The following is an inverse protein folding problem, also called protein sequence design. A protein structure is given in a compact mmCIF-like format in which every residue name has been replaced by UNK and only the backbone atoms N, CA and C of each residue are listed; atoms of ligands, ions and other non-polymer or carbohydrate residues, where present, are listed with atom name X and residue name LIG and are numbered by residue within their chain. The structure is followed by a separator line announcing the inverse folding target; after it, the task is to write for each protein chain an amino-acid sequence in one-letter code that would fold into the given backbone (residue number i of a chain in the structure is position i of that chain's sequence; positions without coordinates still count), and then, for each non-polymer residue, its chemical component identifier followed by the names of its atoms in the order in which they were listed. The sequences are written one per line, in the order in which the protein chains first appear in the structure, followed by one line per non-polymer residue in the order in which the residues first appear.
data_IF_504791364792
#
_entry.id   IF_504791364792
#
_cell.length_a   1.000
_cell.length_b   1.000
_cell.length_c   1.000
_cell.angle_alpha   90.00
_cell.angle_beta   90.00
_cell.angle_gamma   90.00
#
_symmetry.space_group_name_H-M   'P 1'
#
loop_
_entity.id
_entity.type
_entity.pdbx_description
1 polymer ?
#
# COMPACT_ATOMS: atom_id res chain seq x y z
N UNK A 1 -31.26 -49.29 12.22
CA UNK A 1 -31.18 -47.99 12.38
C UNK A 1 -29.87 -47.84 11.36
N UNK A 2 -29.71 -46.89 10.40
CA UNK A 2 -28.54 -46.95 9.66
C UNK A 2 -27.85 -45.94 10.38
N UNK A 3 -26.87 -45.49 10.44
CA UNK A 3 -25.70 -44.35 11.23
C UNK A 3 -25.47 -43.76 9.58
N UNK A 4 -26.93 -42.22 9.53
CA UNK A 4 -26.10 -41.44 8.61
C UNK A 4 -24.62 -41.01 9.28
N UNK A 5 -23.77 -41.35 8.13
CA UNK A 5 -22.28 -40.99 8.26
C UNK A 5 -22.68 -39.47 7.57
N UNK A 6 -22.12 -38.08 8.41
CA UNK A 6 -22.22 -37.14 8.27
C UNK A 6 -21.05 -36.99 7.58
N UNK A 7 -21.19 -36.68 6.11
CA UNK A 7 -20.48 -35.71 5.22
C UNK A 7 -19.45 -34.91 6.33
N UNK A 8 -18.52 -35.23 6.73
CA UNK A 8 -17.73 -33.86 7.75
C UNK A 8 -17.49 -33.30 6.16
N UNK A 9 -17.95 -31.73 5.81
CA UNK A 9 -17.83 -30.68 5.24
C UNK A 9 -16.49 -30.72 5.10
N UNK A 10 -15.32 -31.24 4.51
CA UNK A 10 -14.33 -30.89 4.45
C UNK A 10 -13.45 -29.40 4.19
N UNK A 11 -13.12 -28.48 4.49
CA UNK A 11 -13.54 -26.97 4.37
C UNK A 11 -12.83 -26.58 3.54
N UNK A 12 -12.80 -26.64 2.31
CA UNK A 12 -12.04 -26.44 0.93
C UNK A 12 -11.03 -25.61 0.83
N UNK A 13 -9.96 -25.86 0.71
CA UNK A 13 -8.31 -25.03 0.74
C UNK A 13 -8.06 -24.91 2.47
N UNK A 14 -7.98 -25.49 3.16
CA UNK A 14 -7.69 -25.71 4.96
C UNK A 14 -6.49 -25.02 5.30
N UNK A 15 -5.53 -24.77 4.56
CA UNK A 15 -4.13 -23.95 4.31
C UNK A 15 -4.45 -22.99 4.12
N UNK A 16 -5.52 -21.91 3.35
CA UNK A 16 -5.98 -20.75 2.74
C UNK A 16 -4.63 -20.26 2.03
N UNK A 17 -4.17 -20.94 0.81
CA UNK A 17 -3.53 -21.19 -0.20
C UNK A 17 -3.87 -19.84 -0.99
N UNK A 18 -3.29 -19.43 -1.56
CA UNK A 18 -3.71 -18.15 -2.63
C UNK A 18 -3.94 -19.12 -4.12
N UNK A 19 -5.05 -19.48 -4.06
CA UNK A 19 -5.43 -20.24 -5.92
C UNK A 19 -5.15 -19.58 -6.80
N UNK A 20 -4.97 -20.47 -7.98
CA UNK A 20 -5.11 -19.64 -9.31
C UNK A 20 -5.94 -20.44 -10.09
N UNK A 21 -6.55 -20.18 -10.74
CA UNK A 21 -7.75 -20.19 -11.48
C UNK A 21 -7.52 -19.87 -13.19
N UNK A 22 -7.85 -20.70 -14.16
CA UNK A 22 -7.46 -20.91 -16.03
C UNK A 22 -9.66 -21.05 -16.30
N UNK A 23 -10.43 -20.28 -16.13
CA UNK A 23 -11.89 -20.34 -16.53
C UNK A 23 -11.70 -20.67 -18.31
N UNK A 24 -12.62 -21.09 -18.71
CA UNK A 24 -12.91 -21.70 -20.23
C UNK A 24 -13.53 -20.36 -20.65
N UNK A 25 -13.92 -20.25 -22.04
CA UNK A 25 -14.48 -18.75 -22.97
C UNK A 25 -16.06 -19.04 -22.10
N UNK A 26 -16.61 -20.21 -21.87
CA UNK A 26 -18.00 -19.88 -21.13
C UNK A 26 -17.86 -19.92 -20.30
N UNK A 27 -17.56 -20.30 -18.55
CA UNK A 27 -17.12 -20.00 -17.93
C UNK A 27 -16.84 -18.19 -17.68
N UNK A 28 -15.59 -17.43 -18.02
CA UNK A 28 -15.59 -16.23 -17.81
C UNK A 28 -16.55 -15.37 -18.83
N UNK A 29 -17.54 -15.62 -19.13
CA UNK A 29 -18.91 -14.68 -19.86
C UNK A 29 -19.24 -14.33 -18.46
N UNK A 30 -19.82 -14.92 -17.36
CA UNK A 30 -20.56 -14.22 -16.60
C UNK A 30 -19.18 -14.38 -14.76
N UNK A 31 -19.29 -13.12 -14.91
CA UNK A 31 -18.32 -12.78 -13.79
C UNK A 31 -18.74 -13.20 -12.27
N UNK A 32 -19.80 -12.34 -11.80
CA UNK A 32 -20.88 -12.97 -10.47
C UNK A 32 -20.89 -14.77 -10.33
N UNK A 33 -21.15 -15.38 -11.33
CA UNK A 33 -21.19 -16.86 -11.12
C UNK A 33 -19.76 -16.86 -11.29
N UNK A 34 -18.76 -17.03 -11.55
CA UNK A 34 -17.27 -17.30 -11.52
C UNK A 34 -16.74 -17.15 -10.18
N UNK A 35 -17.26 -15.70 -9.61
CA UNK A 35 -16.59 -15.63 -7.84
C UNK A 35 -17.42 -16.54 -7.50
N UNK A 36 -18.93 -16.96 -7.10
CA UNK A 36 -19.31 -17.60 -6.65
C UNK A 36 -18.72 -19.18 -6.57
N UNK A 37 -18.52 -19.69 -8.32
CA UNK A 37 -17.60 -21.09 -8.39
C UNK A 37 -16.40 -20.64 -7.41
N UNK A 38 -15.32 -20.08 -7.61
CA UNK A 38 -14.39 -19.90 -6.70
C UNK A 38 -13.91 -19.83 -5.30
N UNK A 39 -14.90 -18.78 -4.96
CA UNK A 39 -15.64 -18.83 -3.50
C UNK A 39 -15.82 -20.38 -2.87
N UNK A 40 -16.66 -20.94 -3.35
CA UNK A 40 -16.98 -22.39 -3.25
C UNK A 40 -15.93 -23.55 -3.19
N UNK A 41 -14.66 -23.14 -4.15
CA UNK A 41 -13.33 -23.99 -3.88
C UNK A 41 -12.64 -23.10 -2.86
N UNK A 42 -12.92 -22.34 -2.06
CA UNK A 42 -12.79 -21.97 -0.59
C UNK A 42 -11.33 -20.97 -1.27
N UNK A 43 -11.27 -19.76 -2.22
CA UNK A 43 -10.16 -19.12 -2.27
C UNK A 43 -10.20 -17.93 -1.53
N UNK A 44 -11.64 -17.82 -1.31
CA UNK A 44 -11.95 -16.34 -0.72
C UNK A 44 -11.06 -16.51 0.77
N UNK A 45 -10.64 -17.42 1.35
CA UNK A 45 -10.43 -18.14 2.68
C UNK A 45 -8.46 -17.61 2.54
N UNK A 46 -8.07 -17.43 1.19
CA UNK A 46 -6.43 -16.92 1.39
C UNK A 46 -6.91 -15.28 1.23
N UNK A 47 -7.72 -14.49 0.99
CA UNK A 47 -7.88 -13.24 0.67
C UNK A 47 -7.38 -12.53 -0.30
N UNK A 48 -6.62 -13.48 -1.60
CA UNK A 48 -6.61 -13.58 -2.60
C UNK A 48 -6.34 -14.01 -3.59
N UNK A 49 -7.24 -13.95 -4.75
CA UNK A 49 -6.69 -15.61 -5.68
C UNK A 49 -6.50 -14.78 -7.56
N UNK A 50 -5.48 -15.37 -8.05
CA UNK A 50 -5.29 -15.15 -9.65
C UNK A 50 -6.16 -16.03 -10.63
N UNK A 51 -6.87 -15.49 -11.55
CA UNK A 51 -7.28 -15.73 -12.76
C UNK A 51 -6.79 -15.62 -13.56
N UNK A 52 -6.09 -16.60 -14.45
CA UNK A 52 -5.62 -16.03 -16.40
C UNK A 52 -6.84 -16.82 -16.92
N UNK A 53 -7.56 -15.13 -17.73
CA UNK A 53 -8.68 -15.11 -18.69
C UNK A 53 -8.38 -16.47 -19.81
N UNK A 54 -9.14 -16.84 -20.64
CA UNK A 54 -8.69 -17.61 -21.59
C UNK A 54 -8.11 -17.12 -22.75
N UNK A 55 -7.33 -17.30 -23.63
CA UNK A 55 -6.42 -17.34 -24.08
C UNK A 55 -6.81 -16.01 -25.57
N UNK A 56 -7.46 -16.19 -26.06
CA UNK A 56 -8.04 -15.22 -27.08
C UNK A 56 -8.60 -14.51 -26.51
N UNK A 57 -8.85 -14.19 -25.08
CA UNK A 57 -9.62 -12.54 -24.58
C UNK A 57 -9.03 -11.78 -24.37
N UNK A 58 -9.08 -10.42 -25.01
CA UNK A 58 -7.98 -9.06 -24.78
C UNK A 58 -8.95 -8.13 -24.37
N UNK A 59 -8.58 -7.40 -23.53
CA UNK A 59 -9.31 -6.35 -22.54
C UNK A 59 -9.35 -5.33 -23.97
N UNK A 60 -8.38 -4.90 -24.80
CA UNK A 60 -8.20 -4.06 -25.71
C UNK A 60 -7.36 -4.88 -26.59
N UNK A 61 -7.76 -3.91 -27.91
CA UNK A 61 -6.68 -4.70 -29.29
C UNK A 61 -4.94 -3.87 -29.44
N UNK A 62 -5.37 -2.92 -28.77
CA UNK A 62 -3.59 -2.19 -28.71
C UNK A 62 -3.37 -1.21 -27.41
N UNK A 63 -2.17 -0.92 -27.15
CA UNK A 63 -1.89 0.06 -26.24
C UNK A 63 -1.16 1.42 -26.94
N UNK A 64 -0.82 1.25 -28.00
CA UNK A 64 -0.29 2.39 -28.61
C UNK A 64 -0.25 3.67 -28.40
N UNK A 65 -2.05 3.89 -28.02
CA UNK A 65 -2.23 5.11 -27.39
C UNK A 65 -2.49 5.69 -26.63
N UNK A 66 -1.71 5.09 -25.64
CA UNK A 66 -2.10 5.09 -24.26
C UNK A 66 -1.01 6.34 -23.74
N UNK A 67 -0.23 6.40 -24.32
CA UNK A 67 1.32 7.71 -24.62
C UNK A 67 1.13 8.78 -23.92
N UNK A 68 -0.15 9.51 -24.93
CA UNK A 68 -0.46 10.80 -24.55
C UNK A 68 -1.61 11.17 -23.43
N UNK A 69 -2.21 9.98 -22.48
CA UNK A 69 -2.37 9.78 -21.52
C UNK A 69 -1.56 10.93 -20.24
N UNK A 70 -2.60 11.75 -19.48
CA UNK A 70 -2.21 12.71 -18.77
C UNK A 70 -1.97 11.99 -17.31
N UNK A 71 -0.97 12.11 -16.73
CA UNK A 71 -0.80 11.77 -15.34
C UNK A 71 -0.72 12.99 -14.04
N UNK A 72 -1.83 13.17 -14.07
CA UNK A 72 -2.27 14.27 -13.41
C UNK A 72 -1.53 14.74 -12.78
N UNK A 73 -1.39 13.80 -11.15
CA UNK A 73 -0.72 14.05 -9.97
C UNK A 73 -0.09 12.87 -9.58
N UNK A 74 1.05 12.64 -10.12
CA UNK A 74 2.14 11.71 -10.20
C UNK A 74 2.63 11.63 -8.73
N UNK A 75 2.96 10.54 -7.95
CA UNK A 75 3.61 10.56 -6.69
C UNK A 75 4.70 9.74 -6.40
N UNK A 76 5.35 10.85 -5.43
CA UNK A 76 6.52 10.17 -5.25
C UNK A 76 6.85 9.85 -3.75
N UNK A 77 7.00 7.93 -3.48
CA UNK A 77 6.73 7.37 -2.26
C UNK A 77 8.14 6.94 -1.58
N UNK A 78 7.94 8.44 -0.67
CA UNK A 78 9.38 8.14 0.02
C UNK A 78 9.21 7.32 1.08
N UNK A 79 10.16 6.50 1.36
CA UNK A 79 9.50 5.09 2.19
C UNK A 79 11.05 5.91 3.44
N UNK A 80 10.37 5.34 4.71
CA UNK A 80 11.34 5.79 5.79
C UNK A 80 11.16 4.18 6.97
N UNK A 81 11.96 4.13 7.74
CA UNK A 81 12.26 3.11 8.50
C UNK A 81 13.31 1.94 8.40
N UNK A 82 13.06 1.04 8.99
CA UNK A 82 14.76 -0.19 8.82
C UNK A 82 13.86 -1.84 9.20
N UNK A 83 14.51 -2.64 8.68
CA UNK A 83 14.71 -4.02 9.27
C UNK A 83 13.18 -4.78 8.25
N UNK A 84 12.75 -4.20 7.43
CA UNK A 84 11.72 -4.94 7.07
C UNK A 84 10.29 -4.09 7.53
N UNK A 85 10.56 -2.98 8.62
CA UNK A 85 9.05 -1.88 9.18
C UNK A 85 9.27 -0.83 8.58
N UNK A 86 8.43 0.02 7.56
CA UNK A 86 8.48 1.23 7.03
C UNK A 86 7.05 1.96 6.92
N UNK A 87 7.05 3.31 7.23
CA UNK A 87 6.28 4.27 6.83
C UNK A 87 6.51 4.91 5.48
N UNK A 88 5.61 4.62 4.79
CA UNK A 88 5.15 5.45 2.93
C UNK A 88 4.37 6.59 3.22
N UNK A 89 4.96 7.97 2.70
CA UNK A 89 4.57 9.18 2.85
C UNK A 89 4.44 9.41 1.01
N UNK A 90 3.59 10.59 1.12
CA UNK A 90 3.39 10.71 -0.43
C UNK A 90 3.68 12.09 -0.82
N UNK A 91 4.74 12.71 -1.94
CA UNK A 91 5.10 13.55 -2.11
C UNK A 91 4.19 14.08 -3.71
N UNK A 92 3.45 14.82 -4.12
CA UNK A 92 3.20 15.02 -5.38
C UNK A 92 4.34 15.34 -6.22
N UNK A 93 4.25 15.48 -7.66
CA UNK A 93 4.71 16.01 -8.59
C UNK A 93 4.61 16.31 -9.30
N UNK A 94 5.10 17.11 -10.35
CA UNK A 94 4.67 17.82 -11.37
C UNK A 94 3.61 16.89 -12.21
N UNK A 95 2.74 17.10 -13.19
CA UNK A 95 1.82 16.44 -14.06
C UNK A 95 2.79 15.65 -15.41
N UNK A 96 2.75 15.00 -15.54
CA UNK A 96 3.67 14.42 -16.96
C UNK A 96 2.45 12.84 -17.86
N UNK A 97 3.06 13.03 -18.91
CA UNK A 97 2.08 11.75 -19.79
C UNK A 97 2.72 10.92 -19.09
N UNK A 98 2.17 9.60 -19.83
CA UNK A 98 2.25 7.92 -19.50
C UNK A 98 3.78 8.39 -20.20
N UNK A 99 3.25 8.30 -21.67
CA UNK A 99 5.13 8.48 -22.24
C UNK A 99 6.14 8.86 -21.67
N UNK A 100 5.90 9.74 -20.94
CA UNK A 100 6.95 11.23 -20.48
C UNK A 100 7.33 10.26 -19.21
N UNK A 101 6.18 9.27 -18.08
CA UNK A 101 6.50 8.87 -16.97
C UNK A 101 7.37 6.95 -17.21
N UNK A 102 7.05 6.52 -18.73
CA UNK A 102 7.38 5.76 -19.02
C UNK A 102 9.26 5.62 -19.42
N UNK A 103 9.21 6.70 -20.07
CA UNK A 103 11.04 7.52 -20.22
C UNK A 103 11.70 7.53 -18.94
N UNK A 104 10.89 8.00 -17.99
CA UNK A 104 11.30 8.02 -16.89
C UNK A 104 11.53 6.61 -15.88
N UNK A 105 10.70 5.78 -16.09
CA UNK A 105 11.01 4.51 -15.63
C UNK A 105 11.64 3.91 -15.84
N UNK A 106 12.22 3.75 -17.31
CA UNK A 106 13.03 3.14 -18.02
C UNK A 106 14.68 3.96 -17.89
N UNK A 107 14.78 4.96 -17.02
CA UNK A 107 15.99 5.90 -16.83
C UNK A 107 16.98 5.23 -16.62
N UNK A 108 18.26 5.15 -16.31
CA UNK A 108 18.99 4.61 -15.57
C UNK A 108 19.32 4.82 -13.92
N UNK A 109 17.82 5.73 -13.50
CA UNK A 109 17.68 5.80 -12.32
C UNK A 109 16.73 5.30 -11.65
N UNK A 110 15.39 4.81 -12.05
CA UNK A 110 14.78 4.11 -12.02
C UNK A 110 14.60 2.83 -12.73
N UNK A 111 14.83 2.11 -13.59
CA UNK A 111 15.12 1.05 -14.41
C UNK A 111 15.18 -0.01 -13.08
N UNK A 112 14.52 -1.48 -13.72
CA UNK A 112 14.64 -2.23 -12.58
C UNK A 112 16.30 -2.84 -12.57
N UNK A 113 16.96 -3.08 -11.99
CA UNK A 113 18.07 -3.52 -11.28
C UNK A 113 18.71 -4.56 -11.96
N UNK A 114 19.46 -5.47 -12.68
CA UNK A 114 19.63 -6.61 -12.98
C UNK A 114 19.47 -7.54 -12.00
N UNK A 115 18.62 -8.48 -12.23
CA UNK A 115 18.30 -9.77 -11.29
C UNK A 115 18.09 -11.25 -11.74
N UNK A 116 18.40 -12.66 -11.04
CA UNK A 116 18.30 -13.09 -11.53
C UNK A 116 17.17 -14.14 -11.68
N UNK A 117 15.98 -13.92 -10.80
CA UNK A 117 14.90 -14.35 -10.98
C UNK A 117 13.92 -13.17 -9.75
N UNK A 118 12.62 -14.13 -9.77
CA UNK A 118 11.90 -13.26 -8.82
C UNK A 118 12.32 -13.18 -7.00
N UNK A 119 12.61 -14.07 -6.59
CA UNK A 119 13.56 -14.20 -5.48
C UNK A 119 14.37 -13.01 -5.05
N UNK A 120 15.48 -13.13 -6.27
CA UNK A 120 16.90 -11.96 -6.29
C UNK A 120 15.91 -10.54 -6.31
N UNK A 121 15.08 -10.28 -7.05
CA UNK A 121 14.37 -8.93 -7.18
C UNK A 121 13.84 -8.54 -6.17
N UNK A 122 13.15 -9.87 -5.44
CA UNK A 122 12.00 -9.11 -4.36
C UNK A 122 12.94 -9.00 -3.02
N UNK A 123 14.26 -10.02 -2.75
CA UNK A 123 15.39 -9.42 -2.18
C UNK A 123 16.41 -8.25 -2.19
N UNK A 124 15.77 -7.57 -3.26
CA UNK A 124 17.10 -6.11 -3.40
C UNK A 124 15.61 -5.16 -3.20
N UNK A 125 13.97 -5.56 -3.81
CA UNK A 125 13.28 -4.60 -3.23
C UNK A 125 13.33 -4.20 -1.61
N UNK A 126 13.18 -5.29 -0.89
CA UNK A 126 13.09 -5.11 0.40
C UNK A 126 14.56 -4.33 1.21
N UNK A 127 16.06 -4.25 0.35
CA UNK A 127 16.81 -4.58 1.03
C UNK A 127 17.40 -2.72 0.45
N UNK A 128 16.77 -2.47 -0.61
CA UNK A 128 16.98 -0.75 -1.46
C UNK A 128 15.58 0.24 -1.22
N UNK A 129 14.35 -0.22 -0.66
CA UNK A 129 13.39 0.54 -0.74
C UNK A 129 13.30 1.79 -0.07
N UNK A 130 14.78 1.88 0.94
CA UNK A 130 14.31 3.23 1.47
C UNK A 130 15.58 4.39 0.67
N UNK A 131 16.50 3.50 0.00
CA UNK A 131 17.36 4.32 -0.99
C UNK A 131 17.06 5.61 -1.98
N UNK A 132 15.81 4.18 -2.89
CA UNK A 132 15.14 5.39 -4.01
C UNK A 132 13.93 5.24 -3.73
N UNK A 133 13.71 6.74 -4.30
CA UNK A 133 11.95 7.33 -3.99
C UNK A 133 11.24 7.53 -5.34
N UNK A 134 10.65 6.20 -5.63
CA UNK A 134 10.04 6.11 -6.66
C UNK A 134 8.59 6.64 -7.05
N UNK A 135 8.62 6.55 -8.50
CA UNK A 135 6.93 7.74 -8.62
C UNK A 135 6.44 6.89 -9.05
N UNK A 136 5.00 6.96 -8.56
CA UNK A 136 3.90 6.64 -8.43
C UNK A 136 2.66 7.13 -10.01
N UNK A 137 2.07 6.49 -10.64
CA UNK A 137 1.24 7.65 -11.28
C UNK A 137 -0.41 6.62 -10.63
N UNK A 138 -0.47 6.86 -9.51
CA UNK A 138 -1.88 6.22 -9.14
C UNK A 138 -3.25 7.00 -9.25
N UNK A 139 -4.04 6.23 -8.54
CA UNK A 139 -5.47 7.08 -8.80
C UNK A 139 -6.27 8.19 -10.01
N UNK A 140 -5.49 7.61 -11.32
CA UNK A 140 -6.38 8.00 -12.54
C UNK A 140 -7.36 7.34 -12.69
N UNK A 141 -8.81 8.28 -12.81
CA UNK A 141 -9.75 8.18 -13.68
C UNK A 141 -9.99 7.75 -14.88
N UNK A 142 -10.38 6.68 -15.14
CA UNK A 142 -10.60 6.08 -16.26
C UNK A 142 -10.79 4.29 -17.01
N UNK A 143 -10.59 4.00 -17.75
CA UNK A 143 -10.78 2.46 -18.21
C UNK A 143 -9.79 2.43 -19.49
N UNK A 144 -9.14 1.27 -19.48
CA UNK A 144 -8.85 0.85 -20.55
C UNK A 144 -9.06 -0.17 -21.30
N UNK A 145 -10.04 -0.52 -21.16
CA UNK A 145 -11.12 -1.68 -22.23
C UNK A 145 -11.65 -1.10 -22.92
N UNK A 146 -11.55 -1.55 -24.14
CA UNK A 146 -12.19 -1.24 -25.39
C UNK A 146 -14.09 -1.49 -24.89
N UNK A 147 -14.49 -0.75 -25.55
CA UNK A 147 -16.16 -1.07 -25.46
C UNK A 147 -16.77 -1.52 -26.29
N UNK A 148 -16.32 -2.70 -27.03
CA UNK A 148 -16.59 -3.63 -27.38
C UNK A 148 -16.30 -5.05 -26.60
N UNK A 149 -15.42 -5.05 -25.69
CA UNK A 149 -15.23 -6.34 -24.28
C UNK A 149 -16.28 -6.11 -23.56
N UNK A 150 -16.89 -7.35 -23.49
CA UNK A 150 -17.79 -7.86 -22.35
C UNK A 150 -17.80 -8.20 -21.47
N UNK A 151 -16.79 -9.80 -21.74
CA UNK A 151 -16.44 -10.33 -20.50
C UNK A 151 -15.47 -9.45 -19.53
N UNK A 152 -15.73 -9.29 -18.27
CA UNK A 152 -14.76 -9.00 -16.99
C UNK A 152 -13.98 -7.32 -17.44
N UNK A 153 -15.24 -6.71 -17.95
CA UNK A 153 -14.75 -5.12 -18.25
C UNK A 153 -14.66 -4.49 -17.32
N UNK A 154 -13.98 -4.33 -16.47
CA UNK A 154 -13.54 -3.49 -14.85
C UNK A 154 -14.71 -2.01 -14.84
N UNK A 155 -14.90 -1.11 -15.83
CA UNK A 155 -16.06 -0.11 -16.08
C UNK A 155 -17.45 -0.72 -16.23
N UNK A 156 -17.67 -2.38 -16.13
CA UNK A 156 -18.89 -2.25 -16.53
C UNK A 156 -19.10 -3.55 -15.44
N UNK A 157 -18.58 -4.16 -14.63
CA UNK A 157 -18.79 -4.99 -13.98
C UNK A 157 -20.56 -5.36 -13.34
N UNK A 158 -21.25 -6.60 -13.51
CA UNK A 158 -22.69 -6.03 -13.86
C UNK A 158 -22.64 -6.32 -12.14
N UNK A 159 -22.10 -6.54 -11.13
CA UNK A 159 -22.53 -6.46 -9.47
C UNK A 159 -23.40 -5.72 -8.83
N UNK A 160 -24.46 -6.17 -9.36
CA UNK A 160 -25.64 -5.91 -7.83
C UNK A 160 -25.94 -4.25 -7.67
N UNK A 161 -26.78 -3.91 -8.80
CA UNK A 161 -27.65 -2.73 -9.16
C UNK A 161 -26.88 -1.60 -8.39
N UNK A 162 -26.75 -0.21 -8.98
CA UNK A 162 -26.56 1.04 -8.85
C UNK A 162 -28.58 1.20 -7.87
N UNK A 163 -28.29 0.69 -6.65
CA UNK A 163 -29.62 1.23 -5.86
C UNK A 163 -29.10 2.80 -6.03
N UNK A 164 -29.79 3.81 -6.40
CA UNK A 164 -29.58 5.02 -6.52
C UNK A 164 -29.32 5.38 -4.73
N UNK A 165 -28.29 5.97 -4.71
CA UNK A 165 -28.03 6.36 -3.51
C UNK A 165 -28.68 7.74 -3.52
N UNK A 166 -29.86 7.40 -2.87
CA UNK A 166 -30.99 8.73 -2.12
C UNK A 166 -30.32 8.59 -1.09
N UNK A 167 -29.02 9.70 -1.19
CA UNK A 167 -28.55 10.19 0.40
C UNK A 167 -29.60 10.85 1.00
N UNK A 168 -29.74 10.47 2.33
CA UNK A 168 -30.34 11.05 2.83
C UNK A 168 -30.02 12.69 3.25
N UNK A 169 -30.43 13.30 3.07
CA UNK A 169 -29.98 14.88 3.60
C UNK A 169 -29.77 15.27 4.83
N UNK A 170 -29.56 14.49 5.81
CA UNK A 170 -29.70 14.64 7.42
C UNK A 170 -28.35 14.14 7.98
N UNK A 171 -27.21 14.61 7.54
CA UNK A 171 -26.37 14.83 8.17
C UNK A 171 -25.00 15.80 8.05
N UNK A 172 -25.02 16.64 7.55
CA UNK A 172 -24.62 17.89 6.72
C UNK A 172 -24.89 19.68 8.03
N UNK A 173 -25.76 19.25 9.33
CA UNK A 173 -25.55 20.18 9.90
C UNK A 173 -25.61 20.02 11.25
N UNK A 174 -24.48 19.54 11.92
CA UNK A 174 -23.98 20.39 13.56
C UNK A 174 -22.74 19.88 13.46
N UNK A 175 -21.76 20.98 12.81
CA UNK A 175 -20.32 20.98 13.09
C UNK A 175 -20.39 22.20 12.94
N UNK A 176 -20.99 23.34 13.68
CA UNK A 176 -20.96 24.86 13.07
C UNK A 176 -21.64 25.66 14.31
N UNK A 177 -20.79 25.58 15.25
CA UNK A 177 -21.32 26.39 16.16
C UNK A 177 -20.18 27.09 17.01
N UNK A 178 -19.76 28.16 16.65
CA UNK A 178 -18.81 28.84 17.42
C UNK A 178 -19.49 29.32 19.30
N UNK A 179 -18.77 29.66 19.77
CA UNK A 179 -19.07 30.23 21.00
C UNK A 179 -19.11 31.79 21.04
N UNK A 180 -20.02 32.51 21.63
CA UNK A 180 -20.62 33.70 21.40
C UNK A 180 -20.74 34.07 23.09
N UNK A 181 -19.47 35.00 23.68
CA UNK A 181 -19.46 35.28 24.93
C UNK A 181 -20.42 36.19 25.70
N UNK A 182 -21.61 36.07 26.14
CA UNK A 182 -22.24 37.28 27.07
C UNK A 182 -23.49 36.93 27.72
N UNK A 183 -22.78 36.32 29.20
CA UNK A 183 -24.26 37.02 30.36
C UNK A 183 -23.52 36.80 31.73
N UNK A 184 -23.62 37.40 32.38
CA UNK A 184 -23.25 37.66 33.87
C UNK A 184 -23.58 36.65 34.74
N UNK A 185 -23.27 36.36 35.94
CA UNK A 185 -23.19 35.38 37.21
C UNK A 185 -24.80 35.55 38.25
N UNK A 186 -24.99 34.23 38.27
CA UNK A 186 -26.00 35.05 39.76
C UNK A 186 -25.60 33.77 40.66
N UNK A 187 -24.92 34.51 41.99
CA UNK A 187 -24.80 34.39 43.66
C UNK A 187 -25.08 32.71 44.39
N UNK A 188 -24.45 32.48 45.41
CA UNK A 188 -24.38 31.86 46.69
C UNK A 188 -23.08 32.18 46.94
N UNK A 189 -22.77 33.22 47.71
CA UNK A 189 -22.63 32.96 49.28
C UNK A 189 -21.89 31.92 49.76
N UNK A 190 -20.27 31.62 50.60
CA UNK A 190 -20.02 32.85 51.69
C UNK A 190 -18.36 32.29 51.87
N UNK A 191 -18.22 33.81 53.06
CA UNK A 191 -16.75 33.25 53.61
C UNK A 191 -15.52 33.80 53.10
N UNK A 192 -14.70 34.92 53.49
CA UNK A 192 -13.79 35.22 53.89
C UNK A 192 -12.36 34.60 54.78
N UNK A 193 -10.96 35.14 54.92
CA UNK A 193 -10.73 36.34 55.39
C UNK A 193 -9.13 36.68 54.55
N UNK A 194 -9.52 37.90 54.68
CA UNK A 194 -7.77 39.37 55.13
C UNK A 194 -7.01 39.16 54.08
N UNK A 195 -6.52 40.37 53.56
CA UNK A 195 -5.37 41.18 53.77
C UNK A 195 -3.89 40.95 52.45
N UNK A 196 -3.67 42.02 51.84
CA UNK A 196 -3.00 43.18 52.32
C UNK A 196 -2.97 43.81 50.93
N UNK A 197 -3.01 45.27 50.71
CA UNK A 197 -2.91 46.20 50.29
C UNK A 197 -1.63 46.51 49.14
N UNK A 198 -1.06 46.70 47.84
CA UNK A 198 0.14 47.03 47.25
C UNK A 198 -0.37 47.74 45.84
N UNK A 199 -0.44 48.94 45.64
CA UNK A 199 -0.74 50.21 44.62
C UNK A 199 0.86 50.62 43.67
N UNK A 200 0.74 50.26 42.57
CA UNK A 200 1.76 51.21 41.68
C UNK A 200 1.46 50.98 40.37
N UNK A 201 1.08 52.26 40.14
CA UNK A 201 1.23 52.75 38.69
C UNK A 201 2.26 53.71 38.28
N UNK A 202 3.15 52.82 37.06
CA UNK A 202 3.98 53.73 35.94
C UNK A 202 4.06 53.56 34.66
N UNK A 203 3.67 54.19 34.05
CA UNK A 203 3.55 54.60 32.66
C UNK A 203 4.96 54.96 32.31
N UNK A 204 5.84 54.28 31.06
CA UNK A 204 6.87 55.00 30.22
C UNK A 204 6.76 54.87 28.86
N UNK A 205 6.56 55.76 28.09
CA UNK A 205 7.04 55.74 26.83
C UNK A 205 8.77 56.02 26.67
N UNK A 206 9.04 55.12 25.45
CA UNK A 206 10.73 55.06 24.55
C UNK A 206 10.18 54.95 23.47
N UNK A 207 10.72 55.58 22.67
CA UNK A 207 11.49 55.98 21.06
C UNK A 207 12.34 55.00 20.77
N UNK A 208 13.12 54.42 20.45
CA UNK A 208 14.26 54.06 19.59
C UNK A 208 13.86 53.28 17.92
N UNK A 209 14.77 54.36 17.34
CA UNK A 209 14.86 53.83 15.99
C UNK A 209 16.47 52.35 15.72
N UNK A 210 16.20 51.72 15.27
CA UNK A 210 17.53 50.84 14.46
C UNK A 210 16.92 50.15 13.97
N UNK A 211 18.25 50.03 12.91
CA UNK A 211 18.21 48.90 11.85
C UNK A 211 18.32 47.54 12.01
N UNK A 212 17.88 46.69 10.96
CA UNK A 212 18.02 45.17 10.85
C UNK A 212 17.83 44.37 10.40
N UNK A 213 17.49 43.93 9.28
CA UNK A 213 16.73 42.45 8.91
C UNK A 213 17.31 41.27 9.25
N UNK A 214 17.07 40.18 10.22
CA UNK A 214 17.28 39.22 9.36
C UNK A 214 16.09 38.24 9.58
N UNK A 215 15.77 37.11 8.49
CA UNK A 215 14.75 35.91 8.50
C UNK A 215 14.68 35.67 9.70
N UNK A 216 13.42 35.11 9.98
CA UNK A 216 13.18 34.09 11.47
C UNK A 216 12.18 33.11 10.58
N UNK A 217 13.15 31.86 11.05
CA UNK A 217 12.67 30.39 10.82
C UNK A 217 11.29 30.01 11.40
N UNK A 218 10.49 29.29 10.45
CA UNK A 218 9.38 28.53 10.74
C UNK A 218 9.22 27.80 11.97
N UNK A 219 8.48 27.86 13.16
CA UNK A 219 8.41 27.14 13.88
C UNK A 219 8.20 25.56 13.35
N UNK A 220 9.05 24.65 13.83
CA UNK A 220 8.97 23.47 14.26
C UNK A 220 8.53 23.25 15.30
N UNK A 221 7.13 22.66 14.71
CA UNK A 221 6.27 21.83 16.16
C UNK A 221 6.99 20.77 16.62
N UNK A 222 7.54 20.94 17.81
CA UNK A 222 7.50 18.99 18.69
C UNK A 222 6.92 18.49 19.19
N UNK A 223 6.08 17.61 18.10
CA UNK A 223 4.90 16.85 19.16
C UNK A 223 5.79 15.73 20.09
N UNK A 224 5.75 16.02 21.26
CA UNK A 224 5.97 14.98 22.26
C UNK A 224 5.37 13.08 22.23
N UNK A 225 6.60 12.62 22.08
CA UNK A 225 6.70 11.47 21.46
C UNK A 225 6.31 10.44 22.97
N UNK A 226 4.73 10.14 23.62
CA UNK A 226 4.53 9.30 24.37
C UNK A 226 4.95 8.24 24.45
N UNK A 227 5.49 7.26 25.31
CA UNK A 227 5.90 5.93 25.50
C UNK A 227 4.79 4.80 25.59
N UNK A 228 5.31 3.53 24.59
CA UNK A 228 4.37 3.04 24.30
C UNK A 228 4.71 1.81 25.63
N UNK A 229 3.23 1.51 26.34
CA UNK A 229 3.46 0.48 27.49
C UNK A 229 3.68 -1.22 26.77
N UNK A 230 4.54 -1.13 27.36
CA UNK A 230 5.48 -2.55 27.28
C UNK A 230 4.38 -3.90 27.68
N UNK A 231 3.81 -4.92 27.32
CA UNK A 231 3.21 -5.71 27.57
C UNK A 231 4.04 -6.84 27.59
N UNK A 232 4.51 -7.39 28.70
CA UNK A 232 5.40 -8.74 29.01
C UNK A 232 4.45 -9.89 28.48
N UNK A 233 4.88 -10.65 27.17
CA UNK A 233 4.52 -12.27 27.56
C UNK A 233 5.77 -12.76 27.64
N UNK A 234 5.09 -13.78 28.30
CA UNK A 234 6.26 -15.38 29.57
C UNK A 234 5.99 -16.53 28.71
N UNK A 235 6.82 -17.23 28.15
CA UNK A 235 6.92 -18.54 27.99
C UNK A 235 7.47 -18.86 26.53
N UNK A 236 8.18 -19.50 26.23
CA UNK A 236 8.58 -20.50 26.99
C UNK A 236 9.99 -20.95 26.05
N UNK A 237 11.28 -21.30 26.48
CA UNK A 237 12.26 -21.38 25.89
C UNK A 237 12.15 -23.55 25.82
N UNK A 238 12.30 -23.54 24.09
CA UNK A 238 12.51 -24.73 23.51
C UNK A 238 13.79 -24.53 22.37
N UNK A 239 14.87 -25.28 23.44
CA UNK A 239 16.14 -25.29 22.20
C UNK A 239 15.89 -26.85 21.45
N UNK A 240 16.52 -26.37 20.17
CA UNK A 240 16.45 -27.46 19.12
C UNK A 240 17.64 -27.38 19.06
N UNK A 241 18.05 -28.71 18.89
CA UNK A 241 19.62 -28.41 18.83
C UNK A 241 19.95 -28.38 16.84
N UNK A 242 21.39 -27.71 16.58
CA UNK A 242 21.73 -27.45 15.31
C UNK A 242 22.15 -28.85 14.60
N UNK A 243 21.86 -29.75 13.68
CA UNK A 243 22.60 -30.11 12.84
C UNK A 243 24.27 -29.89 12.17
N UNK A 244 24.99 -31.00 12.95
CA UNK A 244 26.22 -30.27 12.63
C UNK A 244 26.53 -30.41 10.79
N UNK A 245 27.56 -30.31 10.29
CA UNK A 245 28.21 -30.11 9.41
C UNK A 245 28.97 -31.25 9.14
N UNK A 246 28.66 -32.17 8.22
CA UNK A 246 30.01 -32.91 7.93
C UNK A 246 30.63 -33.26 6.21
N UNK A 247 31.58 -33.69 6.23
CA UNK A 247 32.84 -32.95 4.77
C UNK A 247 32.66 -33.19 3.46
N UNK A 248 32.89 -32.51 2.63
CA UNK A 248 32.66 -32.67 1.03
C UNK A 248 34.19 -34.10 1.12
N UNK A 249 33.73 -35.03 0.05
CA UNK A 249 35.01 -35.76 -0.18
C UNK A 249 35.16 -35.10 -2.11
N UNK A 250 36.62 -34.71 -2.13
CA UNK A 250 36.97 -34.41 -3.40
C UNK A 250 38.10 -35.01 -4.45
N UNK A 251 37.39 -35.56 -5.18
CA UNK A 251 37.62 -36.27 -6.91
C UNK A 251 38.86 -37.20 -6.66
N UNK A 252 38.46 -38.10 -8.08
CA UNK A 252 39.57 -38.34 -9.08
C UNK A 252 38.85 -38.80 -10.69
N UNK A 253 39.60 -38.43 -11.20
CA UNK A 253 39.29 -38.17 -12.73
C UNK A 253 39.13 -38.86 -13.84
N UNK A 254 38.19 -38.79 -14.54
CA UNK A 254 37.67 -39.79 -15.34
C UNK A 254 37.89 -39.05 -16.82
N UNK A 255 39.03 -39.73 -17.50
CA UNK A 255 38.82 -39.37 -18.98
C UNK A 255 37.83 -39.43 -20.26
N UNK A 256 37.14 -38.75 -20.52
CA UNK A 256 37.34 -38.84 -22.15
C UNK A 256 37.08 -37.77 -22.88
N UNK A 257 38.03 -37.42 -23.89
CA UNK A 257 37.64 -36.20 -24.47
C UNK A 257 38.12 -36.78 -25.95
N UNK A 258 37.07 -36.40 -26.36
CA UNK A 258 37.43 -37.09 -28.23
C UNK A 258 37.70 -36.01 -28.98
N UNK A 259 38.75 -36.48 -29.72
CA UNK A 259 40.57 -34.99 -30.36
C UNK A 259 39.48 -34.13 -31.64
N UNK A 260 39.81 -33.27 -32.19
CA UNK A 260 39.15 -32.59 -33.12
C UNK A 260 40.02 -32.92 -34.23
N UNK A 261 39.57 -33.07 -35.22
CA UNK A 261 39.74 -32.86 -36.67
C UNK A 261 40.27 -32.47 -37.46
N UNK A 262 41.53 -32.24 -37.92
CA UNK A 262 42.47 -31.52 -38.59
C UNK A 262 42.05 -31.84 -40.39
N UNK A 263 41.87 -30.64 -41.26
CA UNK A 263 41.48 -31.29 -42.35
C UNK A 263 42.89 -31.15 -43.36
N UNK A 264 42.77 -32.03 -44.26
CA UNK A 264 43.77 -31.99 -44.94
C UNK A 264 43.61 -31.36 -46.33
N UNK A 265 44.82 -31.68 -46.87
CA UNK A 265 45.03 -30.48 -48.08
C UNK A 265 45.22 -29.30 -48.33
#
# INVERSE_FOLDING_TARGET
MEAIKSKANCAQNPNCNIMIFYPTKEEFNDFDKYIASIESQGAHRAGLAKIIPPKEWKARQSYDDVNDMVIATPLQQVASGRAGVFIQYHKKKRAMTVGEYRLLANSGQYQTPPHLDFEDLERKYWKTRLYDSPIYGADISGSLFDANTKQWNLGHLGSRGSVSAAQPAAAMALCSSKPDPSSQPTSAQDRQPTGTRGRGRGRGRGRGRGRGRPRKQGTQESIVQTPAKRRRLVGAVRTAPDPKAQPVPEDKPSMDSPAPLVPAS
#
